data_IF_959127141047
#
_entry.id   IF_959127141047
#
_cell.length_a   1.000
_cell.length_b   1.000
_cell.length_c   1.000
_cell.angle_alpha   90.00
_cell.angle_beta   90.00
_cell.angle_gamma   90.00
#
_symmetry.space_group_name_H-M   'P 1'
#
loop_
_entity.id
_entity.type
_entity.pdbx_description
1 polymer ?
#
# COMPACT_ATOMS: atom_id res chain seq x y z
N UNK A 1 16.79 -14.00 -27.69
CA UNK A 1 15.62 -14.75 -27.68
C UNK A 1 14.81 -13.44 -27.18
N UNK A 2 13.96 -12.42 -27.86
CA UNK A 2 12.97 -11.26 -26.72
C UNK A 2 11.99 -11.84 -26.64
N UNK A 3 11.83 -11.71 -25.15
CA UNK A 3 10.48 -12.32 -24.23
C UNK A 3 9.41 -11.58 -24.72
N UNK A 4 8.26 -12.21 -25.07
CA UNK A 4 6.80 -11.21 -25.32
C UNK A 4 6.69 -10.34 -24.45
N UNK A 5 6.56 -9.35 -24.98
CA UNK A 5 5.95 -7.67 -24.12
C UNK A 5 3.96 -8.32 -23.99
N UNK A 6 4.02 -9.13 -22.57
CA UNK A 6 2.87 -9.12 -22.48
C UNK A 6 1.75 -7.55 -22.01
N UNK A 7 1.21 -7.50 -23.59
CA UNK A 7 0.08 -6.29 -23.25
C UNK A 7 -0.78 -6.26 -22.62
N UNK A 8 -1.14 -6.14 -21.24
CA UNK A 8 -1.88 -6.15 -20.81
C UNK A 8 -3.35 -4.79 -20.33
N UNK A 9 -4.02 -5.66 -21.61
CA UNK A 9 -4.82 -4.38 -22.14
C UNK A 9 -6.14 -3.85 -21.42
N UNK A 10 -6.13 -2.77 -20.82
CA UNK A 10 -7.35 -2.60 -20.37
C UNK A 10 -6.44 -1.35 -18.49
N UNK A 11 -5.24 -1.89 -17.95
CA UNK A 11 -5.87 -0.57 -17.02
C UNK A 11 -5.32 0.39 -17.43
N UNK A 12 -6.01 1.42 -17.18
CA UNK A 12 -5.30 3.29 -17.44
C UNK A 12 -4.63 3.76 -16.63
N UNK A 13 -3.15 2.69 -17.08
CA UNK A 13 -1.85 3.31 -16.88
C UNK A 13 -1.73 4.70 -17.02
N UNK A 14 -1.23 5.07 -16.20
CA UNK A 14 -0.90 6.84 -16.36
C UNK A 14 0.52 6.96 -17.25
N UNK A 15 0.64 6.57 -18.34
CA UNK A 15 1.33 6.59 -19.23
C UNK A 15 1.45 7.75 -19.79
N UNK A 16 2.64 8.79 -19.69
CA UNK A 16 2.69 10.16 -20.25
C UNK A 16 1.69 10.88 -18.96
N UNK A 17 1.52 10.68 -18.26
CA UNK A 17 1.21 11.17 -17.66
C UNK A 17 2.44 12.04 -16.39
N UNK A 18 1.98 13.43 -15.58
CA UNK A 18 3.07 14.09 -14.93
C UNK A 18 2.95 13.21 -13.28
N UNK A 19 3.97 13.40 -12.46
CA UNK A 19 3.95 12.69 -11.38
C UNK A 19 2.74 13.80 -10.49
N UNK A 20 2.68 14.60 -10.58
CA UNK A 20 1.30 15.59 -10.25
C UNK A 20 0.21 14.81 -10.03
N UNK A 21 0.27 14.44 -11.56
CA UNK A 21 -1.22 13.38 -11.91
C UNK A 21 -1.75 12.24 -11.21
N UNK A 22 -0.41 11.46 -10.90
CA UNK A 22 -0.30 10.28 -10.00
C UNK A 22 -0.08 10.12 -8.49
N UNK A 23 -0.43 11.73 -7.75
CA UNK A 23 -0.70 11.59 -5.81
C UNK A 23 -1.88 10.68 -5.94
N UNK A 24 -1.88 10.26 -4.88
CA UNK A 24 -2.96 9.59 -3.80
C UNK A 24 -2.68 9.69 -2.81
N UNK A 25 -3.60 9.57 -2.10
CA UNK A 25 -3.58 8.98 -0.71
C UNK A 25 -4.35 8.12 -0.34
N UNK A 26 -4.63 7.78 1.29
CA UNK A 26 -5.11 6.43 1.71
C UNK A 26 -5.41 6.78 3.21
N UNK A 27 -6.47 6.41 3.29
CA UNK A 27 -7.23 7.17 4.65
C UNK A 27 -6.55 6.38 6.02
N UNK A 28 -5.74 5.51 6.04
CA UNK A 28 -4.63 5.52 6.82
C UNK A 28 -4.17 6.87 7.86
N UNK A 29 -3.77 7.56 6.45
CA UNK A 29 -3.10 8.87 6.94
C UNK A 29 -3.92 10.18 7.78
N UNK A 30 -5.46 9.73 7.84
CA UNK A 30 -5.71 10.12 9.42
C UNK A 30 -6.80 9.34 10.03
N UNK A 31 -5.88 7.88 10.56
CA UNK A 31 -6.52 6.90 11.06
C UNK A 31 -7.26 6.39 11.10
N UNK A 32 -8.01 5.82 10.03
CA UNK A 32 -8.74 4.80 9.67
C UNK A 32 -8.12 3.57 9.45
N UNK A 33 -8.30 2.66 9.76
CA UNK A 33 -7.66 1.73 9.94
C UNK A 33 -8.39 0.19 10.17
N UNK A 34 -7.95 -0.82 9.57
CA UNK A 34 -9.23 -2.29 10.04
C UNK A 34 -8.84 -2.85 11.09
N UNK A 35 -7.65 -2.37 11.75
CA UNK A 35 -6.90 -3.06 12.96
C UNK A 35 -7.84 -2.38 14.29
N UNK A 36 -8.57 -3.63 15.39
CA UNK A 36 -9.78 -3.23 16.31
C UNK A 36 -8.55 -2.54 17.51
N UNK A 37 -8.99 -1.34 18.02
CA UNK A 37 -8.53 -0.34 18.76
C UNK A 37 -7.45 -0.07 18.66
N UNK A 38 -7.16 0.47 17.44
CA UNK A 38 -6.02 1.32 16.74
C UNK A 38 -6.21 2.66 16.97
N UNK A 39 -7.52 3.78 17.38
CA UNK A 39 -7.08 4.47 17.48
C UNK A 39 -9.17 5.44 17.37
N UNK A 40 -8.28 6.65 17.67
CA UNK A 40 -9.92 7.23 16.86
C UNK A 40 -10.54 7.36 15.72
N UNK A 41 -11.78 6.88 15.19
CA UNK A 41 -10.97 6.97 13.65
C UNK A 41 -11.95 8.30 12.94
N UNK A 42 -11.23 9.05 11.79
CA UNK A 42 -12.19 10.16 11.55
C UNK A 42 -13.33 9.64 10.26
N UNK A 43 -14.04 10.54 10.15
CA UNK A 43 -15.41 10.34 9.81
C UNK A 43 -15.14 10.41 8.20
N UNK A 44 -15.57 9.59 6.80
CA UNK A 44 -15.55 9.69 5.53
C UNK A 44 -15.65 11.03 5.28
N UNK A 45 -16.64 11.92 5.30
CA UNK A 45 -16.98 13.15 4.81
C UNK A 45 -15.69 13.93 5.08
N UNK A 46 -15.20 13.68 6.45
CA UNK A 46 -14.22 14.42 6.51
C UNK A 46 -12.91 14.21 5.74
N UNK A 47 -12.08 13.02 6.07
CA UNK A 47 -11.40 12.74 5.60
C UNK A 47 -11.13 12.72 3.79
N UNK A 48 -12.43 12.55 3.35
CA UNK A 48 -12.21 12.74 1.86
C UNK A 48 -12.41 14.44 1.19
N UNK A 49 -12.91 15.12 2.32
CA UNK A 49 -12.77 16.38 2.02
C UNK A 49 -11.09 17.11 2.34
N UNK A 50 -10.84 16.50 3.26
CA UNK A 50 -9.50 17.37 3.64
C UNK A 50 -8.36 16.32 2.72
N UNK A 51 -8.99 15.21 2.19
CA UNK A 51 -7.71 14.83 0.73
C UNK A 51 -7.42 15.63 -0.64
N UNK A 52 -9.13 16.51 -1.11
CA UNK A 52 -9.47 17.35 -1.78
C UNK A 52 -8.67 18.37 -1.47
N UNK A 53 -8.68 19.09 -0.12
CA UNK A 53 -7.39 20.32 0.21
C UNK A 53 -6.72 19.61 -0.12
N UNK A 54 -6.03 18.41 0.49
CA UNK A 54 -4.54 18.59 0.30
C UNK A 54 -4.29 18.26 -1.55
N UNK A 55 -5.10 18.55 -1.93
CA UNK A 55 -4.98 18.59 -3.82
C UNK A 55 -4.83 17.41 -4.59
N UNK A 56 -5.26 16.07 -3.44
CA UNK A 56 -5.01 14.47 -3.91
C UNK A 56 -5.89 14.31 -5.24
N UNK A 57 -5.64 13.34 -6.11
CA UNK A 57 -6.72 13.32 -7.36
C UNK A 57 -7.51 12.12 -7.40
N UNK A 58 -6.73 11.04 -6.36
CA UNK A 58 -7.14 9.77 -6.33
C UNK A 58 -6.91 9.35 -4.66
N UNK A 59 -7.80 8.30 -4.25
CA UNK A 59 -7.31 7.71 -3.16
C UNK A 59 -7.49 6.03 -2.87
N UNK A 60 -6.86 5.22 -2.05
CA UNK A 60 -7.61 3.75 -2.02
C UNK A 60 -8.62 4.04 -1.01
N UNK A 61 -9.02 2.99 -0.89
CA UNK A 61 -10.75 2.58 -0.50
C UNK A 61 -10.40 3.20 1.03
N UNK A 62 -9.36 2.51 1.74
CA UNK A 62 -9.64 2.11 2.95
C UNK A 62 -10.04 0.96 3.83
N UNK A 63 -10.50 0.71 4.77
CA UNK A 63 -11.06 -0.50 5.12
C UNK A 63 -12.59 -0.37 5.06
N UNK A 64 -12.70 -1.44 5.47
CA UNK A 64 -14.77 -2.38 5.25
C UNK A 64 -15.45 -1.30 6.22
N UNK A 65 -16.50 -0.67 5.68
CA UNK A 65 -17.06 0.21 6.25
C UNK A 65 -16.90 1.99 6.41
N UNK A 66 -15.51 2.08 5.66
CA UNK A 66 -15.46 3.71 5.75
C UNK A 66 -15.92 4.29 4.46
N UNK A 67 -15.81 3.28 3.36
CA UNK A 67 -16.80 3.72 1.90
C UNK A 67 -17.91 2.54 1.54
N UNK A 68 -18.86 3.15 1.15
CA UNK A 68 -19.99 2.48 0.46
C UNK A 68 -19.93 1.16 0.84
N UNK A 69 -20.57 -0.26 0.66
CA UNK A 69 -20.08 -1.69 0.39
C UNK A 69 -20.15 -1.64 -1.13
N UNK A 70 -22.00 -1.03 -1.42
CA UNK A 70 -21.73 -1.02 -2.84
C UNK A 70 -21.01 -0.35 -3.63
N UNK A 71 -20.43 -1.04 -5.08
CA UNK A 71 -18.90 -0.85 -5.27
C UNK A 71 -19.22 0.89 -6.59
N UNK A 72 -20.40 1.00 -7.26
CA UNK A 72 -20.88 2.04 -7.60
C UNK A 72 -21.30 3.33 -6.88
N UNK A 73 -21.83 3.03 -5.56
CA UNK A 73 -21.80 4.47 -4.48
C UNK A 73 -20.75 4.69 -4.29
N UNK A 74 -19.65 3.63 -4.12
CA UNK A 74 -18.31 3.79 -3.50
C UNK A 74 -17.49 4.78 -4.50
N UNK A 75 -17.58 4.30 -5.98
CA UNK A 75 -17.42 5.49 -6.79
C UNK A 75 -17.79 6.53 -7.16
N UNK A 76 -19.16 6.65 -7.11
CA UNK A 76 -20.10 7.74 -6.83
C UNK A 76 -19.37 8.78 -5.61
N UNK A 77 -19.37 8.10 -4.76
CA UNK A 77 -19.11 9.18 -3.81
C UNK A 77 -17.76 10.06 -4.19
N UNK A 78 -16.64 8.81 -4.43
CA UNK A 78 -15.68 9.56 -4.88
C UNK A 78 -15.30 10.56 -5.18
N UNK A 79 -16.32 10.38 -6.71
CA UNK A 79 -16.36 11.56 -8.00
C UNK A 79 -17.19 12.47 -7.19
N UNK A 80 -17.64 12.30 -6.26
CA UNK A 80 -18.47 13.82 -5.68
C UNK A 80 -17.79 14.53 -5.12
N UNK A 81 -16.04 13.99 -4.47
CA UNK A 81 -15.01 14.71 -4.10
C UNK A 81 -13.76 14.79 -4.84
N UNK A 82 -14.31 14.81 -6.43
CA UNK A 82 -13.10 15.16 -7.07
C UNK A 82 -12.44 14.04 -7.11
N UNK A 83 -12.27 12.49 -6.50
CA UNK A 83 -11.43 11.50 -6.12
C UNK A 83 -11.74 10.02 -7.36
N UNK A 84 -10.49 10.02 -7.46
CA UNK A 84 -10.41 8.43 -8.49
C UNK A 84 -10.57 7.51 -6.97
N UNK A 85 -10.99 6.51 -7.66
CA UNK A 85 -10.55 4.91 -7.15
C UNK A 85 -9.54 4.50 -7.91
N UNK A 86 -8.26 4.50 -7.12
CA UNK A 86 -7.07 3.58 -7.39
C UNK A 86 -7.45 2.07 -7.27
N UNK A 87 -7.35 1.71 -5.80
CA UNK A 87 -8.05 0.30 -5.41
C UNK A 87 -7.14 0.00 -4.34
N UNK A 88 -7.22 -0.79 -3.44
CA UNK A 88 -7.50 -1.16 -1.75
C UNK A 88 -6.46 -2.53 -1.30
N UNK A 89 -6.17 -2.68 -0.30
CA UNK A 89 -5.65 -3.19 0.67
C UNK A 89 -6.47 -4.54 0.84
N UNK A 90 -6.33 -6.01 0.09
CA UNK A 90 -6.58 -6.93 0.37
C UNK A 90 -5.47 -7.86 0.97
N UNK A 91 -6.11 -8.17 2.67
CA UNK A 91 -5.41 -9.06 3.28
C UNK A 91 -5.80 -10.30 3.19
N UNK A 92 -4.74 -11.68 3.04
CA UNK A 92 -5.25 -12.94 2.57
C UNK A 92 -4.52 -13.69 3.35
N UNK A 93 -4.78 -15.08 3.79
CA UNK A 93 -3.88 -15.59 4.20
C UNK A 93 -3.43 -17.10 2.89
N UNK A 94 -2.02 -17.05 1.89
CA UNK A 94 -2.10 -17.67 1.76
C UNK A 94 -1.15 -18.78 1.66
N UNK A 95 -0.64 -19.26 3.07
CA UNK A 95 0.37 -19.88 3.20
C UNK A 95 -0.79 -21.42 3.50
N UNK A 96 -1.96 -21.18 3.85
CA UNK A 96 -2.47 -22.77 4.78
C UNK A 96 -3.21 -23.00 3.18
N UNK A 97 -2.32 -24.01 2.93
CA UNK A 97 -2.99 -24.90 1.85
C UNK A 97 -4.69 -25.66 1.97
N UNK A 98 -5.04 -25.48 2.84
CA UNK A 98 -6.62 -26.02 3.06
C UNK A 98 -7.54 -24.61 2.95
N UNK A 99 -7.24 -23.77 2.83
CA UNK A 99 -7.84 -22.59 2.92
C UNK A 99 -7.22 -22.31 1.19
N UNK A 100 -8.87 -22.14 0.17
CA UNK A 100 -8.75 -21.08 -1.18
C UNK A 100 -9.37 -19.70 -1.53
N UNK A 101 -8.44 -19.35 -1.31
CA UNK A 101 -8.55 -17.81 -1.61
C UNK A 101 -9.61 -17.54 -2.75
N UNK A 102 -9.50 -18.40 -3.96
CA UNK A 102 -9.62 -17.32 -5.29
C UNK A 102 -11.51 -16.95 -4.98
N UNK A 103 -11.99 -17.76 -4.10
CA UNK A 103 -13.56 -17.10 -4.22
C UNK A 103 -13.60 -15.66 -3.69
N UNK A 104 -13.17 -15.45 -2.69
CA UNK A 104 -12.71 -14.35 -1.75
C UNK A 104 -12.41 -12.84 -2.81
N UNK A 105 -11.16 -13.63 -3.35
CA UNK A 105 -11.15 -12.56 -3.98
C UNK A 105 -11.26 -12.22 -5.56
N UNK A 106 -12.22 -13.29 -5.94
CA UNK A 106 -13.01 -13.03 -7.24
C UNK A 106 -13.88 -11.95 -6.96
N UNK A 107 -14.49 -12.09 -5.88
CA UNK A 107 -15.53 -11.19 -5.34
C UNK A 107 -15.22 -9.85 -5.06
N UNK A 108 -14.06 -9.79 -4.66
CA UNK A 108 -13.20 -8.42 -4.37
C UNK A 108 -13.03 -7.96 -6.03
N UNK A 109 -12.24 -8.63 -6.68
CA UNK A 109 -12.05 -8.13 -7.96
C UNK A 109 -13.35 -7.72 -9.08
N UNK A 110 -14.62 -8.15 -8.57
CA UNK A 110 -15.89 -8.12 -9.51
C UNK A 110 -16.26 -6.70 -8.67
N UNK A 111 -16.15 -6.47 -7.40
CA UNK A 111 -16.23 -5.01 -6.74
C UNK A 111 -15.28 -4.12 -7.24
N UNK A 112 -13.83 -4.23 -7.26
CA UNK A 112 -12.92 -3.02 -7.65
C UNK A 112 -13.40 -2.93 -9.36
N UNK A 113 -13.36 -4.24 -10.21
CA UNK A 113 -13.55 -3.46 -11.61
C UNK A 113 -15.54 -2.87 -11.45
N UNK A 114 -16.14 -2.55 -10.73
CA UNK A 114 -17.29 -2.64 -10.63
C UNK A 114 -17.62 -0.56 -9.88
N UNK A 115 -16.17 -0.30 -9.23
CA UNK A 115 -15.85 0.73 -8.95
C UNK A 115 -14.76 1.17 -9.68
N UNK A 116 -14.66 1.03 -10.82
CA UNK A 116 -13.31 1.67 -11.82
C UNK A 116 -12.02 1.63 -10.86
N UNK A 117 -12.14 0.52 -10.19
CA UNK A 117 -10.20 0.61 -9.38
C UNK A 117 -9.93 -0.19 -10.06
N UNK A 118 -8.07 0.14 -10.44
CA UNK A 118 -7.27 -0.32 -11.37
C UNK A 118 -6.34 -1.54 -10.18
N UNK A 119 -6.23 -1.51 -9.36
CA UNK A 119 -5.14 -1.82 -8.17
C UNK A 119 -5.43 -3.02 -7.13
N UNK A 120 -5.22 -3.90 -6.95
CA UNK A 120 -5.57 -4.41 -5.72
C UNK A 120 -3.99 -4.81 -5.32
N UNK A 121 -4.05 -4.26 -3.61
CA UNK A 121 -2.37 -4.26 -2.88
C UNK A 121 -3.02 -5.58 -2.20
N UNK A 122 -2.15 -6.60 -1.98
CA UNK A 122 -2.29 -7.69 -1.45
C UNK A 122 -1.27 -8.23 -0.13
N UNK A 123 -1.80 -8.24 0.58
CA UNK A 123 -1.20 -8.81 1.73
C UNK A 123 -1.08 -10.09 1.94
N UNK A 124 -0.15 -10.76 2.70
CA UNK A 124 -0.03 -12.15 3.07
C UNK A 124 -0.24 -12.51 4.51
N UNK A 125 -1.14 -12.41 4.44
CA UNK A 125 -1.62 -12.00 6.27
C UNK A 125 -1.14 -13.45 7.08
N UNK A 126 -1.09 -13.23 7.94
CA UNK A 126 -0.55 -14.25 9.47
C UNK A 126 -1.58 -15.41 9.41
N UNK A 127 -3.13 -14.48 9.45
CA UNK A 127 -3.77 -15.35 10.15
C UNK A 127 -4.34 -15.05 11.35
N UNK A 128 -3.48 -14.45 12.42
CA UNK A 128 -3.43 -13.50 13.18
C UNK A 128 -4.03 -12.59 13.35
N UNK A 129 -4.72 -11.74 14.37
CA UNK A 129 -5.24 -10.43 15.10
C UNK A 129 -4.03 -9.59 14.81
N UNK A 130 -3.67 -8.15 14.25
CA UNK A 130 -2.36 -7.35 14.95
C UNK A 130 -1.88 -7.56 13.64
N UNK A 131 -0.17 -6.71 14.44
CA UNK A 131 0.89 -6.57 13.40
C UNK A 131 2.06 -7.02 14.84
N UNK A 132 1.65 -7.24 15.47
CA UNK A 132 2.80 -7.36 16.40
C UNK A 132 3.36 -8.95 16.49
N UNK A 133 2.60 -9.99 16.10
CA UNK A 133 3.11 -11.59 16.07
C UNK A 133 2.62 -12.35 14.52
N UNK A 134 4.07 -12.82 14.00
CA UNK A 134 3.51 -13.55 12.57
C UNK A 134 3.99 -14.93 13.26
N UNK A 135 3.71 -16.18 13.12
CA UNK A 135 4.28 -17.39 12.68
C UNK A 135 5.78 -17.47 11.79
N UNK A 136 6.45 -18.32 11.78
CA UNK A 136 7.04 -18.42 10.67
C UNK A 136 6.88 -19.56 10.11
N UNK A 137 7.40 -19.31 8.36
CA UNK A 137 6.56 -20.33 7.69
C UNK A 137 8.09 -21.59 7.52
N UNK A 138 7.34 -22.90 7.06
CA UNK A 138 8.18 -23.64 6.85
C UNK A 138 8.22 -23.23 5.11
N UNK A 139 9.08 -24.84 4.57
CA UNK A 139 9.73 -24.57 2.89
C UNK A 139 8.44 -25.11 1.91
N UNK A 140 7.45 -25.59 2.80
CA UNK A 140 5.62 -25.96 2.22
C UNK A 140 5.14 -24.34 2.38
N UNK A 141 5.16 -24.21 2.75
CA UNK A 141 4.01 -23.02 3.45
C UNK A 141 4.49 -22.10 2.54
N UNK A 142 6.54 -21.29 2.77
CA UNK A 142 6.55 -21.05 1.50
C UNK A 142 6.40 -21.24 0.00
N UNK A 143 6.28 -22.03 0.05
CA UNK A 143 6.24 -22.90 -1.62
C UNK A 143 4.34 -22.57 -2.36
N UNK A 144 3.03 -23.05 -1.15
CA UNK A 144 2.02 -22.26 -1.19
C UNK A 144 2.15 -20.47 -0.96
N UNK A 145 2.63 -19.99 -0.31
CA UNK A 145 2.40 -18.44 -0.63
C UNK A 145 2.41 -18.00 -1.89
N UNK A 146 3.64 -18.67 -2.40
CA UNK A 146 4.24 -17.75 -3.87
C UNK A 146 3.21 -18.34 -4.99
N UNK A 147 2.91 -19.41 -4.57
CA UNK A 147 1.88 -19.97 -6.01
C UNK A 147 0.34 -19.50 -5.90
N UNK A 148 0.23 -19.37 -4.60
CA UNK A 148 -1.18 -18.54 -4.43
C UNK A 148 -1.09 -17.03 -5.20
N UNK A 149 -0.27 -16.47 -4.81
CA UNK A 149 0.00 -14.96 -5.08
C UNK A 149 -0.10 -15.34 -6.80
N UNK A 150 0.63 -15.67 -7.18
CA UNK A 150 0.91 -15.61 -8.54
C UNK A 150 -0.31 -16.23 -9.30
N UNK A 151 -1.50 -17.03 -8.54
CA UNK A 151 -2.89 -17.55 -8.84
C UNK A 151 -3.52 -16.46 -8.39
N UNK A 152 -3.21 -15.60 -8.05
CA UNK A 152 -3.92 -14.26 -7.75
C UNK A 152 -3.91 -13.20 -8.60
N UNK A 153 -2.26 -12.86 -8.94
CA UNK A 153 -1.75 -12.18 -9.87
C UNK A 153 -2.65 -12.67 -11.55
N UNK A 154 -2.85 -14.01 -11.57
CA UNK A 154 -3.35 -14.37 -12.84
C UNK A 154 -4.76 -14.20 -12.68
N UNK A 155 -5.62 -14.33 -11.86
CA UNK A 155 -7.30 -14.26 -11.93
C UNK A 155 -7.14 -12.57 -11.85
N UNK A 156 -6.34 -11.46 -10.95
CA UNK A 156 -6.75 -10.02 -11.34
C UNK A 156 -6.98 -9.61 -12.74
N UNK A 157 -5.60 -10.41 -13.22
CA UNK A 157 -5.51 -9.71 -14.71
C UNK A 157 -6.78 -10.17 -15.78
N UNK A 158 -7.61 -10.87 -15.83
CA UNK A 158 -8.62 -11.60 -16.54
C UNK A 158 -9.74 -10.39 -15.89
N UNK A 159 -9.97 -9.57 -14.93
CA UNK A 159 -10.54 -8.97 -14.03
C UNK A 159 -10.14 -7.35 -14.75
N UNK A 160 -9.03 -7.39 -15.33
CA UNK A 160 -8.28 -6.17 -15.81
C UNK A 160 -7.79 -5.02 -14.49
N UNK A 161 -7.35 -5.66 -13.71
CA UNK A 161 -7.22 -5.05 -12.19
C UNK A 161 -5.88 -5.70 -11.89
N UNK A 162 -4.30 -4.71 -11.49
CA UNK A 162 -3.19 -5.50 -11.70
C UNK A 162 -3.23 -5.76 -9.86
N UNK A 163 -2.90 -6.46 -9.94
CA UNK A 163 -2.53 -7.31 -8.14
C UNK A 163 -1.21 -7.01 -8.16
N UNK A 164 -0.52 -6.36 -6.81
CA UNK A 164 0.70 -6.05 -6.17
C UNK A 164 0.72 -7.05 -5.33
N UNK A 165 1.66 -7.82 -4.20
CA UNK A 165 2.02 -8.03 -3.19
C UNK A 165 2.54 -7.00 -2.53
N UNK A 166 1.99 -6.63 -0.92
CA UNK A 166 2.70 -5.15 -0.37
C UNK A 166 3.52 -6.45 0.92
N UNK A 167 4.53 -5.88 0.54
CA UNK A 167 5.47 -6.49 2.04
C UNK A 167 4.98 -5.82 3.29
N UNK A 168 4.36 -6.25 4.30
CA UNK A 168 3.71 -4.93 5.43
C UNK A 168 4.23 -6.08 6.81
N UNK A 169 4.41 -5.02 7.90
CA UNK A 169 4.95 -5.24 9.29
C UNK A 169 3.46 -6.67 9.48
N UNK A 170 4.00 -7.30 10.40
CA UNK A 170 3.04 -8.45 11.13
C UNK A 170 2.08 -9.46 9.83
N UNK A 171 2.73 -9.04 9.09
CA UNK A 171 2.48 -10.39 7.64
C UNK A 171 3.28 -11.11 7.76
N UNK A 172 3.22 -12.22 6.70
CA UNK A 172 4.47 -13.29 5.99
C UNK A 172 5.16 -12.88 5.15
N UNK A 173 5.20 -11.71 4.26
CA UNK A 173 6.20 -11.07 3.93
C UNK A 173 6.15 -9.71 4.61
N UNK A 174 7.61 -9.29 5.55
CA UNK A 174 7.72 -7.98 6.04
C UNK A 174 9.43 -8.24 5.92
N UNK A 175 10.18 -8.90 6.95
CA UNK A 175 11.97 -8.79 6.84
C UNK A 175 12.13 -8.76 5.25
N UNK A 176 13.72 -8.19 5.07
CA UNK A 176 14.30 -8.49 4.21
C UNK A 176 14.73 -9.84 3.23
N UNK A 177 14.82 -11.34 4.69
CA UNK A 177 14.46 -12.53 4.10
C UNK A 177 13.16 -12.72 3.43
N UNK A 178 12.00 -12.31 4.21
CA UNK A 178 11.06 -12.64 3.13
C UNK A 178 10.64 -12.29 2.18
N UNK A 179 11.21 -11.18 1.98
CA UNK A 179 11.06 -10.23 0.32
C UNK A 179 12.13 -10.96 -0.64
N UNK A 180 12.94 -11.25 -0.14
CA UNK A 180 13.96 -11.77 -1.17
C UNK A 180 13.44 -13.57 -1.29
N UNK A 181 12.94 -14.07 -0.65
CA UNK A 181 12.32 -15.30 -1.08
C UNK A 181 11.02 -15.28 -1.95
N UNK A 182 10.09 -14.24 -1.41
CA UNK A 182 9.03 -13.88 -2.55
C UNK A 182 9.77 -13.35 -4.25
N UNK A 183 10.20 -12.89 -3.56
CA UNK A 183 11.44 -12.40 -5.36
C UNK A 183 11.90 -13.49 -5.99
N UNK A 184 12.35 -14.43 -5.55
CA UNK A 184 12.70 -15.84 -5.97
C UNK A 184 11.69 -17.21 -6.26
N UNK A 185 10.46 -16.63 -5.69
CA UNK A 185 9.65 -17.97 -5.52
C UNK A 185 8.91 -17.26 -6.20
N UNK A 186 8.28 -16.27 -6.56
CA UNK A 186 6.98 -15.99 -7.12
C UNK A 186 7.23 -14.93 -8.41
N UNK A 187 6.32 -14.82 -9.47
CA UNK A 187 6.38 -13.69 -10.07
C UNK A 187 5.56 -12.51 -10.35
N UNK A 188 4.83 -12.50 -8.99
CA UNK A 188 3.52 -11.84 -8.61
C UNK A 188 4.69 -9.75 -8.50
N UNK A 189 3.99 -8.73 -8.71
CA UNK A 189 4.70 -7.71 -9.30
C UNK A 189 4.42 -7.19 -7.36
N UNK A 190 5.27 -6.04 -7.35
CA UNK A 190 5.20 -5.42 -6.08
C UNK A 190 4.82 -4.29 -5.45
N UNK A 191 3.95 -3.87 -4.67
CA UNK A 191 3.81 -2.61 -4.06
C UNK A 191 5.47 -2.16 -2.89
N UNK A 192 5.68 -1.60 -3.54
CA UNK A 192 6.82 -1.00 -3.06
C UNK A 192 6.69 -0.02 -1.49
N UNK A 193 6.16 -0.36 -0.54
CA UNK A 193 6.24 0.86 0.88
C UNK A 193 7.01 0.85 1.42
N UNK A 194 7.84 2.09 1.34
CA UNK A 194 9.12 2.77 1.67
C UNK A 194 8.93 2.52 3.33
N UNK A 195 7.95 2.69 4.19
CA UNK A 195 7.93 2.40 5.57
C UNK A 195 7.93 0.74 6.13
N UNK A 196 6.99 -0.04 5.42
CA UNK A 196 7.23 -1.12 6.21
C UNK A 196 8.53 -1.77 5.76
N UNK A 197 9.16 -2.01 4.30
CA UNK A 197 9.84 -2.46 3.92
C UNK A 197 11.37 -1.76 4.87
N UNK A 198 11.26 -0.67 5.48
CA UNK A 198 12.52 -0.19 6.34
C UNK A 198 11.59 -0.92 8.04
N UNK A 199 10.94 -0.55 8.40
CA UNK A 199 10.63 -1.17 9.49
C UNK A 199 11.21 -2.74 9.35
N UNK A 200 10.89 -3.73 8.38
CA UNK A 200 11.58 -4.86 8.13
C UNK A 200 12.32 -5.52 7.71
N UNK A 201 13.46 -4.17 7.89
CA UNK A 201 15.07 -3.95 7.33
C UNK A 201 15.67 -4.02 6.27
N UNK A 202 14.09 -4.00 5.07
CA UNK A 202 14.84 -3.84 3.55
C UNK A 202 14.98 -2.20 3.76
N UNK A 203 16.45 -1.79 2.79
CA UNK A 203 15.84 -0.58 1.99
C UNK A 203 15.43 -0.67 0.88
N UNK A 204 14.51 0.26 0.69
CA UNK A 204 13.09 0.55 -0.35
C UNK A 204 14.07 1.15 -1.41
N UNK A 205 15.22 2.09 -0.99
CA UNK A 205 15.88 2.52 -2.57
C UNK A 205 16.87 1.80 -3.06
N UNK A 206 17.26 0.19 -2.27
CA UNK A 206 18.08 -0.45 -2.83
C UNK A 206 16.94 -1.27 -3.51
N UNK A 207 15.94 -1.81 -2.86
CA UNK A 207 15.08 -2.51 -3.87
C UNK A 207 14.38 -1.59 -5.33
N UNK A 208 14.70 -0.48 -5.30
CA UNK A 208 13.99 0.42 -6.07
C UNK A 208 15.05 0.09 -7.35
N UNK A 209 16.23 0.46 -7.25
CA UNK A 209 17.47 -0.19 -7.82
C UNK A 209 17.27 -1.51 -8.65
N UNK A 210 17.23 -2.48 -7.85
CA UNK A 210 17.27 -3.73 -7.52
C UNK A 210 16.14 -4.85 -9.07
N UNK A 211 15.41 -3.97 -8.47
CA UNK A 211 14.21 -4.82 -8.95
C UNK A 211 12.80 -3.62 -9.88
N UNK A 212 13.32 -2.87 -10.45
CA UNK A 212 12.23 -1.63 -10.64
C UNK A 212 11.24 -2.25 -11.69
N UNK A 213 11.37 -2.96 -12.82
CA UNK A 213 10.67 -3.91 -13.47
C UNK A 213 9.26 -4.62 -12.50
N UNK A 214 9.28 -4.92 -11.52
CA UNK A 214 8.71 -5.58 -10.65
C UNK A 214 7.85 -4.59 -9.84
N UNK A 215 8.00 -3.60 -9.46
CA UNK A 215 7.38 -2.45 -8.76
C UNK A 215 6.28 -1.74 -9.67
N UNK A 216 4.92 -2.05 -9.30
CA UNK A 216 3.73 -1.47 -10.20
C UNK A 216 2.93 -0.47 -9.73
N UNK A 217 2.94 -0.68 -8.12
CA UNK A 217 2.64 0.31 -7.27
C UNK A 217 3.29 0.61 -6.11
N UNK A 218 3.24 2.13 -5.52
CA UNK A 218 3.81 2.39 -4.48
C UNK A 218 3.21 3.30 -2.85
N UNK A 219 3.31 2.80 -1.48
CA UNK A 219 2.82 3.46 -0.98
C UNK A 219 4.12 4.67 -0.05
N UNK A 220 4.46 5.58 -0.33
CA UNK A 220 5.15 6.03 0.45
C UNK A 220 5.21 6.47 1.40
N UNK A 221 6.06 5.87 2.23
CA UNK A 221 5.97 6.29 4.18
C UNK A 221 7.04 7.24 4.15
N UNK A 222 7.41 7.99 4.82
CA UNK A 222 8.39 8.38 5.23
C UNK A 222 8.66 8.01 6.85
N UNK A 223 9.99 7.92 7.81
CA UNK A 223 9.94 7.06 8.52
C UNK A 223 11.17 7.77 9.74
N UNK A 224 11.20 7.62 11.03
CA UNK A 224 11.92 7.73 11.67
C UNK A 224 13.03 6.41 12.22
N UNK A 225 13.83 6.16 11.54
CA UNK A 225 14.46 4.98 11.36
C UNK A 225 14.96 4.54 12.80
N UNK A 226 15.32 5.66 13.85
CA UNK A 226 15.69 4.90 15.61
C UNK A 226 14.54 4.54 16.05
N UNK A 227 13.05 4.93 15.60
CA UNK A 227 11.97 3.66 15.93
C UNK A 227 11.29 2.68 15.13
N UNK A 228 11.82 2.80 14.23
CA UNK A 228 11.71 1.30 12.98
C UNK A 228 12.65 0.33 13.47
N UNK A 229 14.41 1.14 13.66
CA UNK A 229 14.96 -0.09 14.42
C UNK A 229 14.63 -0.67 15.57
N UNK A 230 14.09 -0.17 16.78
CA UNK A 230 13.69 -0.08 17.82
C UNK A 230 12.35 -1.38 17.59
N UNK A 231 11.53 -1.43 16.80
CA UNK A 231 10.41 -1.88 16.24
C UNK A 231 10.96 -3.79 15.65
N UNK A 232 12.03 -3.32 14.84
CA UNK A 232 12.70 -4.56 14.51
C UNK A 232 13.34 -5.22 15.22
N UNK A 233 14.16 -4.45 16.33
CA UNK A 233 14.70 -5.60 17.58
C UNK A 233 14.06 -5.62 18.78
N UNK A 234 12.37 -6.07 18.58
CA UNK A 234 10.96 -6.43 19.62
C UNK A 234 11.11 -5.16 20.73
N UNK A 235 11.93 -3.85 20.61
CA UNK A 235 12.03 -3.32 22.19
C UNK A 235 10.81 -2.45 21.92
N UNK A 236 9.90 -2.34 20.72
CA UNK A 236 9.15 -1.30 20.68
C UNK A 236 7.78 -2.63 20.11
N UNK A 237 6.56 -2.47 20.31
CA UNK A 237 5.70 -2.69 19.65
C UNK A 237 5.07 -1.74 18.30
N UNK A 238 4.61 -2.31 16.87
CA UNK A 238 4.62 -1.59 15.80
C UNK A 238 3.72 -0.82 16.14
N UNK A 239 2.31 -0.88 16.82
CA UNK A 239 1.37 0.13 17.27
C UNK A 239 1.92 1.30 18.15
N UNK A 240 2.99 0.93 19.24
CA UNK A 240 3.03 2.22 20.01
C UNK A 240 4.46 3.35 19.15
N UNK A 241 4.62 2.47 18.23
CA UNK A 241 6.21 2.99 17.34
C UNK A 241 5.11 4.04 16.71
N UNK A 242 4.21 3.64 16.20
CA UNK A 242 3.27 4.63 15.42
C UNK A 242 2.84 5.70 16.42
N UNK A 243 1.98 5.09 17.26
CA UNK A 243 1.47 6.01 18.20
C UNK A 243 2.37 7.10 18.33
N UNK A 244 4.00 6.89 18.89
CA UNK A 244 5.05 7.49 18.84
C UNK A 244 5.49 8.56 17.89
N UNK A 245 5.14 8.37 16.76
CA UNK A 245 5.30 9.40 15.83
C UNK A 245 6.31 8.70 14.66
N UNK A 246 6.42 7.37 14.48
CA UNK A 246 7.87 6.64 13.57
C UNK A 246 7.30 6.99 12.33
N UNK A 247 6.31 7.34 12.01
CA UNK A 247 5.88 7.91 10.72
C UNK A 247 5.66 9.72 10.40
N UNK A 248 6.49 10.15 9.24
CA UNK A 248 6.50 11.05 9.50
C UNK A 248 6.21 11.82 7.92
N UNK A 249 5.94 13.39 7.86
CA UNK A 249 5.47 13.62 7.13
C UNK A 249 6.47 13.32 5.68
N UNK A 250 6.44 12.91 4.48
CA UNK A 250 7.21 13.15 3.91
C UNK A 250 8.76 14.31 3.05
N UNK A 251 9.27 13.56 3.31
CA UNK A 251 10.49 14.68 3.14
C UNK A 251 10.89 14.81 4.88
N UNK A 252 10.50 14.78 5.74
CA UNK A 252 10.69 14.78 6.86
C UNK A 252 11.48 13.81 8.25
N UNK A 253 11.45 12.67 7.45
CA UNK A 253 11.84 11.35 8.33
C UNK A 253 13.41 10.69 7.40
N UNK A 254 13.67 9.57 7.66
CA UNK A 254 15.42 8.75 6.68
C UNK A 254 15.03 8.64 5.46
N UNK A 255 14.05 8.11 5.09
CA UNK A 255 13.40 7.13 4.14
C UNK A 255 13.76 8.24 2.72
N UNK A 256 14.79 7.55 1.56
CA UNK A 256 15.16 8.55 0.37
C UNK A 256 14.06 8.55 -0.61
N UNK A 257 12.76 9.22 -0.16
CA UNK A 257 11.83 8.94 -1.07
C UNK A 257 12.09 9.74 -2.16
N UNK A 258 12.70 10.83 -2.07
CA UNK A 258 13.12 11.33 -3.37
C UNK A 258 14.13 10.98 -4.08
N UNK A 259 15.12 10.39 -3.79
CA UNK A 259 16.02 9.16 -5.04
C UNK A 259 15.30 8.00 -5.10
N UNK A 260 14.06 7.44 -4.54
CA UNK A 260 13.49 6.56 -4.76
C UNK A 260 12.03 6.88 -6.57
N UNK A 261 12.16 7.78 -6.23
CA UNK A 261 10.69 8.66 -6.81
C UNK A 261 11.46 8.88 -8.52
N UNK A 262 12.51 9.26 -8.12
CA UNK A 262 13.55 9.58 -9.19
C UNK A 262 14.06 7.78 -10.19
N UNK A 263 14.43 7.06 -9.09
CA UNK A 263 14.52 5.80 -9.64
C UNK A 263 13.73 5.49 -10.60
N UNK A 264 12.61 5.22 -10.20
CA UNK A 264 11.04 5.07 -10.30
C UNK A 264 11.11 5.55 -11.77
N UNK A 265 10.46 6.89 -11.69
CA UNK A 265 10.43 7.86 -12.60
C UNK A 265 11.25 7.18 -14.20
N UNK A 266 12.75 7.45 -13.92
CA UNK A 266 13.93 7.02 -14.87
C UNK A 266 13.74 5.58 -15.20
N UNK A 267 13.20 5.23 -14.50
CA UNK A 267 12.71 3.42 -15.32
C UNK A 267 11.10 3.04 -15.89
N UNK A 268 10.95 4.50 -15.99
CA UNK A 268 9.51 4.53 -16.72
C UNK A 268 8.34 4.25 -16.08
N UNK A 269 8.33 4.10 -14.87
CA UNK A 269 7.34 3.44 -13.67
C UNK A 269 6.13 4.81 -14.41
N UNK A 270 4.68 3.94 -14.44
CA UNK A 270 3.53 5.04 -14.48
C UNK A 270 2.40 4.02 -13.34
N UNK A 271 2.69 3.65 -12.67
CA UNK A 271 1.47 3.49 -11.35
C UNK A 271 1.53 5.01 -10.34
N UNK A 272 0.69 4.29 -9.32
CA UNK A 272 0.84 5.23 -8.41
C UNK A 272 1.59 5.80 -7.35
N UNK A 273 1.78 6.69 -7.01
CA UNK A 273 2.57 7.44 -5.77
C UNK A 273 1.09 7.58 -4.60
N UNK A 274 1.04 6.57 -3.62
CA UNK A 274 0.14 6.45 -3.32
C UNK A 274 0.91 7.36 -1.27
N UNK A 275 0.47 8.38 -0.83
CA UNK A 275 0.92 9.14 0.36
C UNK A 275 -0.28 7.84 1.21
N UNK A 276 1.08 7.65 2.24
CA UNK A 276 0.35 6.97 3.72
C UNK A 276 1.32 7.50 4.51
N UNK A 277 0.63 8.01 5.79
CA UNK A 277 1.15 8.23 6.95
C UNK A 277 0.67 7.19 8.07
N UNK A 278 1.06 5.93 8.13
CA UNK A 278 -0.21 5.46 9.34
C UNK A 278 -0.22 6.53 11.08
N UNK A 279 -0.93 6.49 11.23
CA UNK A 279 -1.87 7.72 12.29
C UNK A 279 -2.89 6.68 13.30
N UNK A 280 -2.09 7.16 14.63
CA UNK A 280 -3.02 6.55 15.51
C UNK A 280 -3.49 7.40 16.20
N UNK A 281 -4.35 8.24 16.23
CA UNK A 281 -5.73 9.10 17.05
C UNK A 281 -6.29 9.05 18.51
N UNK A 282 -5.57 9.70 19.44
CA UNK A 282 -5.88 9.37 20.98
C UNK A 282 -7.68 9.87 20.75
N UNK A 283 -8.23 10.12 20.16
CA UNK A 283 -9.04 11.41 19.98
C UNK A 283 -9.38 12.28 19.01
N UNK A 284 -10.64 12.82 18.54
CA UNK A 284 -11.40 13.82 17.63
C UNK A 284 -9.77 15.00 17.71
N UNK A 285 -8.97 15.34 16.95
CA UNK A 285 -8.40 16.57 16.78
C UNK A 285 -8.77 17.73 16.60
N UNK A 286 -8.24 18.46 17.79
CA UNK A 286 -8.55 19.92 18.15
C UNK A 286 -7.94 20.67 17.13
N UNK A 287 -8.31 21.19 16.20
CA UNK A 287 -7.46 21.97 14.74
C UNK A 287 -8.13 21.40 13.81
N UNK A 288 -6.76 21.47 12.73
CA UNK A 288 -6.55 20.32 11.21
C UNK A 288 -6.28 19.29 11.52
N UNK A 289 -5.21 18.62 12.47
CA UNK A 289 -5.04 17.56 12.50
C UNK A 289 -3.95 16.93 11.45
N UNK A 290 -4.40 15.66 10.92
CA UNK A 290 -3.19 14.60 10.11
C UNK A 290 -3.50 15.36 8.67
N UNK A 291 -4.40 16.54 8.50
CA UNK A 291 -4.15 16.83 6.69
C UNK A 291 -3.38 17.92 6.75
N UNK A 292 -2.46 18.60 7.82
CA UNK A 292 -1.25 19.07 7.93
C UNK A 292 -0.14 18.49 7.13
N UNK A 293 0.45 17.48 7.83
CA UNK A 293 1.13 16.25 7.35
C UNK A 293 1.20 15.53 5.70
N UNK A 294 -0.55 15.82 5.50
CA UNK A 294 -0.59 15.25 4.15
C UNK A 294 -0.22 16.39 3.16
N UNK A 295 -0.98 17.82 3.23
CA UNK A 295 -0.35 18.63 2.55
C UNK A 295 0.83 18.78 2.45
N UNK A 296 2.25 18.77 3.50
CA UNK A 296 3.15 19.13 3.57
C UNK A 296 4.23 18.12 2.60
N UNK A 297 3.51 16.73 2.66
CA UNK A 297 4.12 15.44 1.93
C UNK A 297 3.55 15.52 0.78
N UNK A 298 2.14 16.08 0.42
CA UNK A 298 1.79 16.66 -1.04
C UNK A 298 2.95 17.79 -1.54
N UNK A 299 3.16 18.68 -0.98
CA UNK A 299 4.00 19.78 -1.53
C UNK A 299 5.31 19.13 -1.53
N UNK A 300 5.98 18.34 -0.82
CA UNK A 300 7.21 17.62 -1.43
C UNK A 300 7.23 16.75 -2.27
N UNK A 301 6.36 15.89 -2.65
CA UNK A 301 6.27 14.90 -3.76
C UNK A 301 6.37 16.38 -5.38
N UNK A 302 5.13 17.52 -4.58
CA UNK A 302 5.23 18.28 -6.24
C UNK A 302 6.23 19.14 -6.42
N UNK A 303 7.32 19.24 -5.41
CA UNK A 303 8.43 19.96 -5.48
C UNK A 303 9.70 19.43 -6.10
N UNK A 304 9.16 18.08 -6.42
CA UNK A 304 10.87 16.81 -6.63
C UNK A 304 10.63 17.63 -8.15
N UNK A 305 12.38 17.83 -8.49
CA UNK A 305 12.70 17.73 -10.00
C UNK A 305 13.71 16.91 -10.23
N UNK A 306 13.92 16.27 -11.44
CA UNK A 306 14.83 15.16 -12.21
C UNK A 306 15.45 16.15 -13.13
#
# INVERSE_FOLDING_TARGET
MSSPNVNVNGVDRAAGRRLTDRIAGAPISWGVCEVPGWGYQLGTERVLTEMGTAGLVATEFGPDGFLPDDPHAKAELLASYGLRAVGGFVPVVLHDTKLDPLPGIEAALAAFTAADAGVMVLAAASGLDGYDVRPELDADGWRALCAQADRIAELAARFGVLACLHPHVGTMVETRSDVRRLLEGAEIPLCLDTGHLMVGGTDPAELAREVPERIVHTHLKDVDEALAARVREGELGYTDAVRAGMYRPLGQGDADIAGIVATLESRGYDGWYVMEQDTVLDGEPKGAGPVEDVIAGAEFLKGLSW
#
